data_IF_273871062455
#
_entry.id   IF_273871062455
#
_cell.length_a   1.000
_cell.length_b   1.000
_cell.length_c   1.000
_cell.angle_alpha   90.00
_cell.angle_beta   90.00
_cell.angle_gamma   90.00
#
_symmetry.space_group_name_H-M   'P 1'
#
loop_
_entity.id
_entity.type
_entity.pdbx_description
1 polymer ?
#
# COMPACT_ATOMS: atom_id res chain seq x y z
N UNK A 1 -0.26 8.24 14.96
CA UNK A 1 -0.87 7.01 15.73
C UNK A 1 -0.41 5.86 15.49
N UNK A 2 0.70 4.89 16.43
CA UNK A 2 1.47 4.43 16.14
C UNK A 2 0.94 2.78 15.30
N UNK A 3 -0.18 2.75 15.62
CA UNK A 3 -0.93 1.58 14.72
C UNK A 3 -1.22 1.73 13.35
N UNK A 4 -1.19 2.77 12.87
CA UNK A 4 -1.83 3.56 11.84
C UNK A 4 -0.57 3.10 11.03
N UNK A 5 0.41 3.89 11.48
CA UNK A 5 1.75 4.30 10.91
C UNK A 5 2.53 2.89 10.83
N UNK A 6 2.26 1.84 11.28
CA UNK A 6 2.84 0.32 11.53
C UNK A 6 2.13 -0.39 10.35
N UNK A 7 0.87 -0.06 10.21
CA UNK A 7 -0.04 -0.69 8.70
C UNK A 7 0.58 -0.22 7.56
N UNK A 8 0.92 1.53 7.64
CA UNK A 8 1.24 2.08 6.28
C UNK A 8 2.85 1.79 5.83
N UNK A 9 3.57 1.90 7.27
CA UNK A 9 4.35 1.16 6.87
C UNK A 9 4.86 -0.67 6.25
N UNK A 10 3.62 -1.20 6.55
CA UNK A 10 3.84 -2.52 6.13
C UNK A 10 3.18 -2.64 4.41
N UNK A 11 2.49 -1.89 3.92
CA UNK A 11 1.78 -1.71 2.69
C UNK A 11 3.00 -1.06 1.62
N UNK A 12 3.71 -0.12 2.47
CA UNK A 12 4.85 0.70 1.39
C UNK A 12 6.13 -0.47 1.71
N UNK A 13 6.00 -1.08 2.30
CA UNK A 13 6.99 -2.50 1.97
C UNK A 13 6.90 -3.43 1.41
N UNK A 14 5.79 -3.47 1.13
CA UNK A 14 5.00 -4.51 0.16
C UNK A 14 5.40 -3.91 -1.09
N UNK A 15 4.99 -2.75 -1.30
CA UNK A 15 5.35 -2.25 -2.34
C UNK A 15 6.22 -2.09 -3.39
N UNK A 16 7.81 -1.67 -1.73
CA UNK A 16 8.79 -1.84 -2.30
C UNK A 16 9.47 -2.91 -2.97
N UNK A 17 8.95 -4.18 -2.36
CA UNK A 17 9.78 -5.65 -2.51
C UNK A 17 9.16 -5.97 -3.95
N UNK A 18 7.82 -5.30 -4.28
CA UNK A 18 7.41 -5.60 -5.56
C UNK A 18 8.26 -4.74 -6.55
N UNK A 19 8.81 -3.75 -6.20
CA UNK A 19 9.39 -3.14 -6.70
C UNK A 19 10.35 -3.57 -7.41
N UNK A 20 11.53 -4.16 -6.40
CA UNK A 20 12.69 -5.23 -6.29
C UNK A 20 12.36 -6.46 -7.58
N UNK A 21 11.07 -6.99 -7.10
CA UNK A 21 10.82 -8.23 -7.94
C UNK A 21 10.93 -7.45 -9.70
N UNK A 22 10.17 -6.05 -9.54
CA UNK A 22 9.83 -5.83 -11.28
C UNK A 22 11.04 -5.49 -11.80
N UNK A 23 12.19 -4.83 -11.05
CA UNK A 23 13.82 -4.54 -11.28
C UNK A 23 14.54 -5.74 -11.47
N UNK A 24 13.96 -6.94 -10.44
CA UNK A 24 15.04 -8.10 -10.57
C UNK A 24 14.15 -8.70 -12.05
N UNK A 25 13.04 -9.16 -12.72
CA UNK A 25 12.58 -9.30 -14.05
C UNK A 25 14.00 -8.60 -15.14
N UNK A 26 14.17 -7.73 -15.13
CA UNK A 26 14.60 -7.09 -15.83
C UNK A 26 14.23 -6.36 -17.56
N UNK A 27 14.50 -6.40 -18.33
CA UNK A 27 14.36 -5.70 -19.68
C UNK A 27 12.82 -6.58 -19.92
N UNK A 28 12.48 -7.68 -20.03
CA UNK A 28 11.34 -8.45 -19.95
C UNK A 28 10.07 -8.23 -19.56
N UNK A 29 9.93 -7.08 -18.65
CA UNK A 29 8.90 -6.20 -18.48
C UNK A 29 8.16 -5.53 -18.94
N UNK A 30 7.39 -5.84 -19.50
CA UNK A 30 5.97 -5.69 -20.31
C UNK A 30 5.58 -4.23 -19.57
N UNK A 31 5.45 -2.80 -20.85
CA UNK A 31 4.96 -1.49 -20.34
C UNK A 31 3.84 -1.80 -19.21
N UNK A 32 3.01 -2.71 -19.68
CA UNK A 32 1.45 -3.04 -18.16
C UNK A 32 1.49 -3.36 -17.08
N UNK A 33 3.20 -3.98 -17.41
CA UNK A 33 3.38 -4.41 -15.73
C UNK A 33 3.85 -2.84 -15.02
N UNK A 34 4.71 -2.43 -15.90
CA UNK A 34 4.91 -1.00 -14.99
C UNK A 34 3.43 -0.43 -14.98
N UNK A 35 2.58 -0.08 -15.68
CA UNK A 35 1.39 0.56 -15.57
C UNK A 35 0.64 0.26 -14.47
N UNK A 36 0.72 -0.81 -14.58
CA UNK A 36 -0.08 -1.14 -12.93
C UNK A 36 0.72 -1.04 -11.29
N UNK A 37 1.81 -1.72 -11.72
CA UNK A 37 2.53 -1.23 -10.65
C UNK A 37 2.58 0.86 -10.08
N UNK A 38 2.88 1.43 -10.47
CA UNK A 38 2.40 3.37 -11.26
C UNK A 38 1.39 3.13 -10.38
N UNK A 39 0.18 2.57 -11.03
CA UNK A 39 -1.20 2.65 -10.37
C UNK A 39 -1.55 2.46 -8.90
N UNK A 40 -0.48 1.48 -8.59
CA UNK A 40 -0.66 0.99 -7.08
C UNK A 40 0.32 1.78 -6.42
N UNK A 41 1.54 2.50 -6.73
CA UNK A 41 2.05 3.46 -6.19
C UNK A 41 1.33 4.86 -6.08
N UNK A 42 0.25 5.13 -6.60
CA UNK A 42 -0.78 6.28 -6.78
C UNK A 42 -1.97 5.98 -5.43
N UNK A 43 -1.96 4.50 -5.12
CA UNK A 43 -3.22 4.12 -4.54
C UNK A 43 -2.64 4.12 -2.97
N UNK A 44 -1.44 3.52 -2.98
CA UNK A 44 -0.45 3.65 -1.63
C UNK A 44 -0.07 5.13 -1.27
N UNK A 45 0.38 6.10 -1.87
CA UNK A 45 0.30 7.16 -1.60
C UNK A 45 -1.04 8.60 -0.96
N UNK A 46 -2.10 7.79 -1.59
CA UNK A 46 -3.62 8.01 -1.29
C UNK A 46 -4.02 7.19 0.15
N UNK A 47 -3.71 6.53 0.27
CA UNK A 47 -3.91 5.73 1.69
C UNK A 47 -2.92 6.13 2.55
N UNK A 48 -1.72 6.85 2.48
CA UNK A 48 -1.05 7.15 3.26
C UNK A 48 -1.62 9.07 3.47
N UNK A 49 -1.61 9.47 2.54
CA UNK A 49 -2.44 10.90 2.99
C UNK A 49 -3.58 10.89 3.55
N UNK A 50 -4.51 9.56 3.17
CA UNK A 50 -5.62 9.36 4.01
C UNK A 50 -5.29 9.37 5.43
N UNK A 51 -4.98 8.23 5.87
CA UNK A 51 -4.12 7.60 7.49
C UNK A 51 -3.32 8.57 8.18
N UNK A 52 -3.07 9.98 7.49
CA UNK A 52 -2.22 10.53 8.16
C UNK A 52 -2.68 11.95 8.10
N UNK A 53 -3.87 12.29 8.11
CA UNK A 53 -4.74 13.58 8.16
C UNK A 53 -6.17 12.99 9.21
N UNK A 54 -5.88 11.69 9.66
CA UNK A 54 -6.61 11.62 10.79
C UNK A 54 -6.28 11.90 11.95
N UNK A 55 -6.89 12.74 12.35
CA UNK A 55 -7.01 13.50 14.32
C UNK A 55 -8.26 12.72 14.45
N UNK A 56 -8.43 11.35 15.55
CA UNK A 56 -9.09 10.86 15.73
C UNK A 56 -8.96 11.32 17.36
N UNK A 57 -10.36 11.63 17.80
CA UNK A 57 -10.50 11.27 19.69
C UNK A 57 -10.72 9.74 19.94
N UNK A 58 -10.22 9.69 20.91
CA UNK A 58 -9.91 7.99 21.84
C UNK A 58 -10.75 6.92 21.49
N UNK A 59 -11.71 7.61 21.25
CA UNK A 59 -13.19 6.20 21.12
C UNK A 59 -13.36 5.60 19.99
N UNK A 60 -12.78 6.99 18.72
CA UNK A 60 -12.97 6.31 17.20
C UNK A 60 -11.66 5.77 16.58
N UNK A 61 -10.46 5.33 17.51
CA UNK A 61 -9.14 5.01 17.39
C UNK A 61 -9.44 3.70 16.84
N UNK A 62 -10.07 2.70 17.63
CA UNK A 62 -10.65 1.63 17.23
C UNK A 62 -10.85 0.92 15.90
N UNK A 63 -12.26 1.92 15.56
CA UNK A 63 -12.68 1.37 14.20
C UNK A 63 -12.25 2.53 13.09
N UNK A 64 -10.90 2.70 13.42
CA UNK A 64 -10.07 3.81 11.94
C UNK A 64 -8.98 2.99 11.86
N UNK A 65 -8.44 1.94 13.19
CA UNK A 65 -7.55 0.70 12.57
C UNK A 65 -8.25 -0.24 12.18
N UNK A 66 -9.20 -0.61 12.34
CA UNK A 66 -9.94 -1.67 11.55
C UNK A 66 -10.13 -1.30 10.59
N UNK A 67 -10.43 0.09 9.97
CA UNK A 67 -10.40 0.11 8.62
C UNK A 67 -9.22 0.52 8.21
N UNK A 68 -8.29 1.23 8.40
CA UNK A 68 -7.06 0.94 7.81
C UNK A 68 -6.29 -0.45 7.66
N UNK A 69 -6.63 -1.14 8.29
CA UNK A 69 -6.11 -2.37 8.29
C UNK A 69 -6.79 -3.52 7.40
N UNK A 70 -8.01 -2.97 6.92
CA UNK A 70 -9.17 -3.62 5.76
C UNK A 70 -8.66 -2.82 4.37
N UNK A 71 -8.62 -1.56 4.63
CA UNK A 71 -8.26 -1.06 3.43
C UNK A 71 -6.25 -1.64 2.49
N UNK A 72 -6.08 -1.38 4.10
CA UNK A 72 -4.24 -2.27 3.93
C UNK A 72 -4.50 -3.74 3.31
N UNK A 73 -4.63 -4.50 3.67
CA UNK A 73 -5.05 -6.02 3.33
C UNK A 73 -5.40 -6.07 1.77
N UNK A 74 -6.42 -5.06 1.74
CA UNK A 74 -7.18 -4.81 -0.02
C UNK A 74 -6.22 -4.24 -0.62
N UNK A 75 -5.02 -3.26 -0.15
CA UNK A 75 -3.80 -2.45 -1.04
C UNK A 75 -2.95 -4.43 -1.70
N UNK A 76 -2.68 -4.67 -0.28
CA UNK A 76 -1.64 -5.52 -0.66
C UNK A 76 -2.06 -6.43 -0.99
N UNK A 77 -3.43 -6.93 -1.53
CA UNK A 77 -3.78 -8.16 -2.45
C UNK A 77 -3.61 -7.82 -3.64
N UNK A 78 -3.87 -6.24 -3.48
CA UNK A 78 -3.81 -6.03 -5.09
C UNK A 78 -2.32 -6.00 -5.85
N UNK A 79 -0.85 -5.24 -4.89
CA UNK A 79 0.03 -5.20 -5.00
C UNK A 79 0.55 -6.33 -5.47
N UNK A 80 0.03 -7.68 -4.39
CA UNK A 80 0.58 -9.34 -4.96
C UNK A 80 0.09 -9.49 -6.17
N UNK A 81 -1.26 -9.13 -6.87
CA UNK A 81 -1.58 -9.06 -8.34
C UNK A 81 -0.77 -8.69 -9.19
N UNK A 82 -0.03 -8.20 -8.99
CA UNK A 82 1.23 -7.42 -9.94
C UNK A 82 1.94 -9.02 -10.45
N UNK A 83 1.60 -9.07 -11.53
CA UNK A 83 2.38 -10.72 -12.39
C UNK A 83 4.13 -9.58 -12.61
N UNK A 84 4.84 -10.04 -12.68
CA UNK A 84 6.35 -10.01 -12.41
C UNK A 84 7.06 -11.10 -13.39
#
# INVERSE_FOLDING_TARGET
MKEIDAIVAKVKGALAAKKQEIINAGNSVIPFVTDAFKRRQMEVCSFELMNNQVNAEDYQKTDLIIRCEHDALDLLGEISKIRV
#
